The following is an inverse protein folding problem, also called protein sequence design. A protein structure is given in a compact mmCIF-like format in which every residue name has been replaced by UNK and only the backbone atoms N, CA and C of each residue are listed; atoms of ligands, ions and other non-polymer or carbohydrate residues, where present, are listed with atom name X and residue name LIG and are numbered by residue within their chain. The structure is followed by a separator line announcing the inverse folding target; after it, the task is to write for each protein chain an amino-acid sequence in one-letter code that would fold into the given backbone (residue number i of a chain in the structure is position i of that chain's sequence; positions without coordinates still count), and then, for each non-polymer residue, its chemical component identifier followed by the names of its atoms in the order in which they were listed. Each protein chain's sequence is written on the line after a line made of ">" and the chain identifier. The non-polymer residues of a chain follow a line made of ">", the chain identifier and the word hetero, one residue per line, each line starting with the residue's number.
data_IF_574848851441
#
_entry.id   IF_574848851441
#
_cell.length_a   1.000
_cell.length_b   1.000
_cell.length_c   1.000
_cell.angle_alpha   90.00
_cell.angle_beta   90.00
_cell.angle_gamma   90.00
#
_symmetry.space_group_name_H-M   'P 1'
#
loop_
_entity.id
_entity.type
_entity.pdbx_description
1 polymer ?
#
# COMPACT_ATOMS: atom_id res chain seq x y z
N UNK A 1 63.84 19.33 -24.72
CA UNK A 1 62.21 19.79 -24.60
C UNK A 1 61.39 19.37 -24.72
N UNK A 2 60.30 19.05 -24.36
CA UNK A 2 59.50 17.94 -25.17
C UNK A 2 58.00 18.34 -24.77
N UNK A 3 57.13 18.00 -25.75
CA UNK A 3 56.17 18.69 -25.73
C UNK A 3 55.36 17.91 -25.79
N UNK A 4 54.27 17.27 -24.75
CA UNK A 4 53.29 16.32 -24.61
C UNK A 4 51.60 17.12 -25.43
N UNK A 5 51.34 16.57 -26.28
CA UNK A 5 50.06 16.98 -26.37
C UNK A 5 49.24 16.38 -25.90
N UNK A 6 48.34 16.97 -25.10
CA UNK A 6 47.43 16.12 -24.47
C UNK A 6 45.96 16.58 -25.38
N UNK A 7 45.57 15.42 -26.22
CA UNK A 7 44.73 15.67 -27.28
C UNK A 7 43.51 15.75 -25.93
N UNK A 8 42.48 16.64 -26.01
CA UNK A 8 41.24 17.14 -25.53
C UNK A 8 40.40 16.56 -26.22
N UNK A 9 39.69 15.49 -25.26
CA UNK A 9 38.57 14.67 -26.27
C UNK A 9 37.39 15.79 -25.88
N UNK A 10 36.76 16.21 -27.10
CA UNK A 10 35.65 16.97 -26.91
C UNK A 10 34.43 15.92 -26.84
N UNK A 11 34.22 15.49 -25.99
CA UNK A 11 32.34 14.76 -25.97
C UNK A 11 32.34 14.40 -24.80
N UNK A 12 33.09 14.27 -23.74
CA UNK A 12 32.69 13.95 -22.33
C UNK A 12 32.00 14.29 -21.61
N UNK A 13 30.59 14.63 -21.84
CA UNK A 13 29.62 14.99 -21.05
C UNK A 13 29.44 14.19 -20.29
N UNK A 14 29.06 15.58 -19.31
CA UNK A 14 29.69 15.25 -17.23
C UNK A 14 28.07 14.72 -17.26
N UNK A 15 28.22 13.79 -16.11
CA UNK A 15 26.97 13.45 -15.89
C UNK A 15 25.86 14.28 -15.32
N UNK A 16 25.48 15.14 -16.11
CA UNK A 16 24.29 15.79 -15.91
C UNK A 16 23.60 15.41 -15.46
N UNK A 17 22.99 15.75 -13.59
CA UNK A 17 21.64 14.97 -13.17
C UNK A 17 20.81 15.11 -14.54
N UNK A 18 20.10 13.27 -14.28
CA UNK A 18 19.08 13.14 -15.39
C UNK A 18 18.01 14.01 -14.96
N UNK A 19 16.81 14.96 -15.10
CA UNK A 19 15.80 15.28 -14.72
C UNK A 19 15.45 14.12 -14.23
N UNK A 20 15.23 13.78 -13.27
CA UNK A 20 13.50 13.05 -12.61
C UNK A 20 12.76 12.08 -13.23
N UNK A 21 13.01 11.65 -14.29
CA UNK A 21 11.84 10.80 -15.43
C UNK A 21 10.65 11.25 -15.24
N UNK A 22 9.70 12.05 -15.79
CA UNK A 22 8.17 12.10 -15.55
C UNK A 22 7.68 10.71 -15.24
N UNK A 23 7.68 10.02 -15.00
CA UNK A 23 7.21 8.27 -14.39
C UNK A 23 7.80 8.41 -12.81
N UNK A 24 8.61 8.92 -12.49
CA UNK A 24 8.98 9.38 -11.28
C UNK A 24 8.27 10.36 -10.53
N UNK A 25 8.12 11.33 -11.20
CA UNK A 25 7.14 12.53 -10.28
C UNK A 25 5.62 11.94 -10.80
N UNK A 26 4.97 11.19 -11.25
CA UNK A 26 3.60 10.29 -11.21
C UNK A 26 3.66 9.94 -10.26
N UNK A 27 4.63 9.16 -10.32
CA UNK A 27 4.47 7.59 -8.66
C UNK A 27 4.44 8.14 -7.73
N UNK A 28 5.47 9.23 -7.44
CA UNK A 28 5.86 10.45 -6.16
C UNK A 28 3.96 10.61 -6.12
N UNK A 29 3.20 10.97 -7.09
CA UNK A 29 1.87 11.81 -6.91
C UNK A 29 0.81 10.92 -6.34
N UNK A 30 1.22 9.69 -7.30
CA UNK A 30 0.49 8.48 -6.97
C UNK A 30 0.29 8.14 -5.45
N UNK A 31 1.22 8.38 -5.22
CA UNK A 31 1.87 7.55 -3.66
C UNK A 31 1.04 8.68 -2.92
N UNK A 32 1.55 10.20 -3.21
CA UNK A 32 0.62 11.47 -2.17
C UNK A 32 -0.70 11.28 -2.03
N UNK A 33 -1.29 10.57 -2.96
CA UNK A 33 -2.69 10.47 -3.39
C UNK A 33 -3.55 9.17 -2.64
N UNK A 34 -2.61 8.49 -2.48
CA UNK A 34 -2.89 7.24 -1.86
C UNK A 34 -2.90 7.62 -0.24
N UNK A 35 -1.95 8.56 -0.12
CA UNK A 35 -1.74 8.92 1.23
C UNK A 35 -2.76 9.51 2.05
N UNK A 36 -3.33 10.52 0.62
CA UNK A 36 -4.60 11.75 1.39
C UNK A 36 -5.69 10.71 1.32
N UNK A 37 -6.27 9.91 0.20
CA UNK A 37 -7.14 9.18 -0.08
C UNK A 37 -7.31 8.06 1.52
N UNK A 38 -6.07 7.66 1.91
CA UNK A 38 -6.21 6.90 3.14
C UNK A 38 -6.37 7.64 4.67
N UNK A 39 -5.94 8.67 3.99
CA UNK A 39 -6.03 10.02 5.58
C UNK A 39 -7.30 10.21 5.86
N UNK A 40 -7.45 10.62 4.28
CA UNK A 40 -9.28 11.06 4.48
C UNK A 40 -10.18 9.93 5.07
N UNK A 41 -10.42 8.62 4.39
CA UNK A 41 -10.61 7.39 5.21
C UNK A 41 -10.56 7.47 6.92
N UNK A 42 -9.15 7.12 7.12
CA UNK A 42 -9.22 7.34 8.32
C UNK A 42 -9.48 8.28 9.08
N UNK A 43 -9.55 9.42 8.93
CA UNK A 43 -10.24 10.75 9.74
C UNK A 43 -11.80 11.07 9.61
N UNK A 44 -12.53 10.28 8.38
CA UNK A 44 -14.07 10.25 8.51
C UNK A 44 -14.35 8.87 9.18
N UNK A 45 -13.52 7.98 9.52
CA UNK A 45 -13.48 6.65 10.52
C UNK A 45 -13.81 7.09 11.90
N UNK A 46 -12.47 7.67 12.23
CA UNK A 46 -12.45 8.50 13.60
C UNK A 46 -13.23 9.38 13.81
N UNK A 47 -13.72 10.17 13.09
CA UNK A 47 -14.50 11.34 13.41
C UNK A 47 -16.11 10.28 13.37
N UNK A 48 -16.26 8.98 13.01
CA UNK A 48 -17.40 8.65 12.97
C UNK A 48 -17.44 8.16 14.66
N UNK A 49 -16.56 8.01 15.23
CA UNK A 49 -16.41 6.61 16.63
C UNK A 49 -16.56 7.83 17.28
N UNK A 50 -16.07 9.02 17.25
CA UNK A 50 -15.95 10.01 18.25
C UNK A 50 -17.54 10.84 18.13
N UNK A 51 -18.59 10.96 17.29
CA UNK A 51 -19.48 11.23 17.63
C UNK A 51 -20.85 10.47 17.93
N UNK A 52 -20.41 9.04 18.05
CA UNK A 52 -21.51 8.12 18.87
C UNK A 52 -20.65 7.80 20.18
N UNK A 53 -19.55 8.88 20.60
CA UNK A 53 -19.59 8.38 22.03
C UNK A 53 -19.22 7.07 22.75
N UNK A 54 -17.97 6.49 22.57
CA UNK A 54 -18.13 5.41 23.57
C UNK A 54 -17.72 5.35 24.79
N UNK A 55 -19.32 5.31 25.68
CA UNK A 55 -19.63 5.43 27.04
C UNK A 55 -18.27 4.77 27.70
N UNK A 56 -17.87 3.85 27.34
CA UNK A 56 -16.79 3.20 28.50
C UNK A 56 -15.94 2.14 27.46
N UNK A 57 -15.93 2.60 26.29
CA UNK A 57 -14.78 1.32 25.59
C UNK A 57 -13.49 1.85 24.96
N UNK A 58 -12.92 0.34 24.64
CA UNK A 58 -11.51 1.31 23.97
C UNK A 58 -11.56 1.62 22.66
N UNK A 59 -11.53 3.04 22.31
CA UNK A 59 -11.46 3.60 20.98
C UNK A 59 -10.90 3.12 19.72
N UNK A 60 -9.05 2.33 19.70
CA UNK A 60 -9.05 1.28 18.99
C UNK A 60 -9.55 0.49 18.84
N UNK A 61 -10.70 -0.44 19.20
CA UNK A 61 -11.81 -1.51 19.32
C UNK A 61 -12.49 -1.08 18.39
N UNK A 62 -13.41 0.35 19.07
CA UNK A 62 -14.36 0.70 18.28
C UNK A 62 -13.82 1.49 17.21
N UNK A 63 -12.73 1.90 16.48
CA UNK A 63 -12.38 2.17 15.39
C UNK A 63 -12.26 0.90 14.54
N UNK A 64 -12.27 -0.06 14.66
CA UNK A 64 -11.92 -1.78 13.90
C UNK A 64 -13.20 -1.84 13.95
N UNK A 65 -14.30 -2.22 14.97
CA UNK A 65 -15.46 -3.36 14.81
C UNK A 65 -16.64 -2.57 15.41
N UNK A 66 -16.57 -1.08 15.31
CA UNK A 66 -17.90 -0.32 16.22
C UNK A 66 -18.48 0.01 14.91
N UNK A 67 -20.07 0.09 15.29
CA UNK A 67 -21.19 0.28 14.42
C UNK A 67 -20.47 2.03 13.27
N UNK A 68 -20.88 1.48 12.38
CA UNK A 68 -20.84 2.61 11.40
C UNK A 68 -22.45 3.00 10.72
N UNK A 69 -22.27 4.43 10.60
CA UNK A 69 -23.44 4.92 9.98
C UNK A 69 -24.13 4.17 8.31
N UNK A 70 -24.63 3.80 7.84
CA UNK A 70 -24.87 3.30 6.51
C UNK A 70 -24.45 4.60 5.37
N UNK A 71 -24.49 5.82 5.37
CA UNK A 71 -23.81 6.19 4.20
C UNK A 71 -22.57 5.99 4.01
N UNK A 72 -21.97 6.10 5.77
CA UNK A 72 -20.06 6.23 5.22
C UNK A 72 -19.94 4.79 4.86
N UNK A 73 -20.82 3.75 5.33
CA UNK A 73 -20.32 2.46 5.05
C UNK A 73 -20.54 2.43 3.70
N UNK A 74 -21.83 3.12 2.61
CA UNK A 74 -21.93 2.89 1.76
C UNK A 74 -20.94 3.56 0.75
N UNK A 75 -20.72 4.79 1.17
CA UNK A 75 -19.26 4.93 1.07
C UNK A 75 -17.98 4.65 0.41
N UNK A 76 -17.70 3.69 1.50
CA UNK A 76 -16.57 2.95 1.93
C UNK A 76 -16.60 1.27 0.82
N UNK A 77 -18.00 1.29 1.11
CA UNK A 77 -17.99 -0.04 -0.12
C UNK A 77 -18.10 0.50 -1.87
N UNK A 78 -18.40 1.44 -2.04
CA UNK A 78 -17.94 1.96 -3.34
C UNK A 78 -16.80 2.26 -3.44
N UNK A 79 -15.93 2.76 -2.45
CA UNK A 79 -14.11 3.31 -2.72
C UNK A 79 -13.70 1.78 -2.96
N UNK A 80 -13.96 0.99 -2.16
CA UNK A 80 -13.46 -0.36 -1.86
C UNK A 80 -13.90 -1.09 -3.08
N UNK A 81 -15.13 -0.90 -3.41
CA UNK A 81 -15.26 -2.06 -4.00
C UNK A 81 -15.63 -2.08 -5.67
N UNK A 82 -15.73 -0.44 -5.87
CA UNK A 82 -15.40 0.00 -7.39
C UNK A 82 -14.30 0.61 -7.64
N UNK A 83 -14.45 1.90 -7.15
CA UNK A 83 -12.81 2.95 -7.36
C UNK A 83 -11.46 2.58 -7.50
N UNK A 84 -11.13 1.60 -6.06
CA UNK A 84 -9.82 1.03 -5.96
C UNK A 84 -9.53 -0.13 -7.56
N UNK A 85 -10.56 -1.04 -7.53
CA UNK A 85 -10.31 -1.95 -8.62
C UNK A 85 -10.05 -1.02 -10.14
N UNK A 86 -10.93 0.05 -10.32
CA UNK A 86 -10.79 0.87 -11.83
C UNK A 86 -9.80 1.19 -11.40
N UNK A 87 -9.04 1.66 -10.72
CA UNK A 87 -7.75 2.70 -10.26
C UNK A 87 -6.47 1.54 -10.34
N UNK A 88 -7.13 0.34 -9.52
CA UNK A 88 -5.75 -0.82 -9.85
C UNK A 88 -5.56 -0.90 -11.16
N UNK A 89 -7.00 -1.62 -12.12
CA UNK A 89 -6.83 -1.67 -13.55
C UNK A 89 -6.01 -0.73 -14.14
N UNK A 90 -6.46 0.60 -14.34
CA UNK A 90 -5.54 1.63 -15.15
C UNK A 90 -4.28 1.87 -14.89
N UNK A 91 -3.63 1.55 -13.66
CA UNK A 91 -2.63 1.67 -12.82
C UNK A 91 -1.56 0.49 -13.71
N UNK A 92 -2.06 -0.49 -13.70
CA UNK A 92 -1.32 -1.92 -14.70
C UNK A 92 -1.15 -1.57 -16.10
N UNK A 93 -1.91 -0.62 -16.40
CA UNK A 93 -2.07 -0.44 -17.83
C UNK A 93 -0.46 0.65 -18.49
N UNK A 94 -0.59 1.54 -17.57
CA UNK A 94 0.85 2.51 -17.42
C UNK A 94 1.91 2.40 -16.92
N UNK A 95 1.79 1.38 -16.01
CA UNK A 95 3.02 1.18 -15.14
C UNK A 95 4.42 1.15 -15.68
N UNK A 96 5.63 0.80 -15.38
CA UNK A 96 6.91 0.53 -16.07
C UNK A 96 7.01 -0.95 -15.43
N UNK A 97 7.92 -1.39 -16.10
CA UNK A 97 7.64 -3.49 -15.80
C UNK A 97 8.41 -3.50 -14.29
N UNK A 98 9.44 -2.86 -14.12
CA UNK A 98 10.51 -2.42 -12.67
C UNK A 98 9.48 -2.50 -11.28
N UNK A 99 8.76 -1.28 -11.72
CA UNK A 99 7.29 -1.15 -10.78
C UNK A 99 6.36 -2.64 -11.03
N UNK A 100 5.90 -3.21 -11.78
CA UNK A 100 5.06 -4.31 -12.29
C UNK A 100 5.27 -5.73 -11.39
N UNK A 101 6.84 -5.67 -11.55
CA UNK A 101 7.55 -7.04 -11.19
C UNK A 101 7.64 -6.73 -9.68
N UNK A 102 8.09 -5.81 -8.60
CA UNK A 102 8.23 -5.13 -7.35
C UNK A 102 6.37 -5.04 -6.71
N UNK A 103 5.41 -4.61 -7.66
CA UNK A 103 3.98 -5.11 -6.95
C UNK A 103 3.51 -6.58 -7.09
N UNK A 104 3.79 -7.25 -8.05
CA UNK A 104 3.72 -8.68 -8.52
C UNK A 104 3.70 -9.47 -6.87
N UNK A 105 5.07 -9.11 -6.88
CA UNK A 105 5.83 -9.25 -5.50
C UNK A 105 5.25 -9.60 -4.15
N UNK A 106 5.04 -8.30 -4.13
CA UNK A 106 4.03 -7.78 -3.21
C UNK A 106 2.86 -8.38 -2.95
N UNK A 107 2.01 -8.38 -3.70
CA UNK A 107 0.75 -9.00 -3.60
C UNK A 107 0.52 -10.53 -3.37
N UNK A 108 1.93 -11.37 -4.61
CA UNK A 108 2.02 -12.71 -3.98
C UNK A 108 2.18 -13.43 -2.95
N UNK A 109 3.06 -12.01 -2.27
CA UNK A 109 3.99 -12.25 -0.71
C UNK A 109 2.22 -12.32 0.07
N UNK A 110 1.75 -10.92 0.46
CA UNK A 110 0.21 -10.76 0.73
C UNK A 110 -0.54 -11.76 0.41
N UNK A 111 -0.74 -12.52 -0.84
CA UNK A 111 -1.63 -13.68 -1.36
C UNK A 111 -1.11 -14.56 -0.62
N UNK A 112 0.03 -15.10 0.31
CA UNK A 112 0.30 -16.49 1.27
C UNK A 112 0.01 -15.93 2.26
N UNK A 113 -0.14 -14.83 2.89
CA UNK A 113 -1.26 -13.99 4.39
C UNK A 113 -2.20 -15.13 4.56
N UNK A 114 -2.93 -14.68 3.14
CA UNK A 114 -4.28 -15.13 3.27
C UNK A 114 -4.64 -16.53 2.71
N UNK A 115 -3.77 -17.10 1.80
CA UNK A 115 -3.91 -18.80 1.28
C UNK A 115 -3.23 -19.79 2.07
N UNK A 116 -2.04 -19.27 3.25
CA UNK A 116 -1.45 -19.99 3.96
C UNK A 116 -1.70 -19.86 4.94
N UNK A 117 -2.09 -18.34 5.52
CA UNK A 117 -2.41 -18.08 7.18
C UNK A 117 -3.59 -18.40 7.51
N UNK A 118 -4.20 -17.90 6.56
CA UNK A 118 -6.03 -18.48 7.24
C UNK A 118 -6.14 -19.67 7.23
N UNK A 119 -6.38 -20.88 6.47
CA UNK A 119 -6.41 -21.95 7.06
C UNK A 119 -4.81 -22.77 8.04
N UNK A 120 -4.00 -21.90 8.36
CA UNK A 120 -3.14 -22.33 9.33
C UNK A 120 -3.69 -21.75 10.68
N UNK A 121 -4.00 -20.66 10.55
CA UNK A 121 -4.89 -19.75 12.01
C UNK A 121 -6.13 -20.48 12.39
N UNK A 122 -7.06 -20.75 11.35
CA UNK A 122 -8.33 -21.51 11.45
C UNK A 122 -7.60 -23.51 12.04
N UNK A 123 -6.80 -23.85 11.55
CA UNK A 123 -6.56 -24.93 12.49
C UNK A 123 -5.71 -25.00 13.70
N UNK A 124 -5.17 -24.09 13.92
CA UNK A 124 -4.63 -23.83 15.08
C UNK A 124 -5.80 -22.85 15.98
N UNK A 125 -6.62 -22.14 15.65
CA UNK A 125 -7.43 -21.66 16.31
C UNK A 125 -8.78 -22.99 16.97
N UNK A 126 -8.88 -23.97 16.33
CA UNK A 126 -9.49 -25.27 16.72
C UNK A 126 -9.28 -26.09 17.50
N UNK A 127 -7.71 -26.17 17.54
CA UNK A 127 -7.19 -26.90 18.59
C UNK A 127 -6.82 -25.96 19.88
N UNK A 128 -7.41 -24.85 19.83
CA UNK A 128 -7.49 -23.44 21.29
C UNK A 128 -6.26 -23.10 21.39
N UNK A 129 -4.71 -23.31 20.41
CA UNK A 129 -3.93 -22.58 20.60
C UNK A 129 -4.22 -21.40 20.15
N UNK A 130 -4.91 -20.70 19.51
CA UNK A 130 -5.28 -19.44 18.92
C UNK A 130 -6.73 -19.21 18.82
N UNK A 131 -6.65 -17.42 19.03
CA UNK A 131 -7.82 -16.78 19.05
C UNK A 131 -8.78 -17.35 17.56
N UNK A 132 -10.08 -17.11 18.04
CA UNK A 132 -10.78 -17.11 16.80
C UNK A 132 -10.15 -16.39 15.38
N UNK A 133 -10.19 -16.70 14.20
CA UNK A 133 -10.22 -16.27 13.23
C UNK A 133 -10.48 -14.32 12.88
N UNK A 134 -9.99 -13.39 12.71
CA UNK A 134 -9.61 -11.77 13.14
C UNK A 134 -9.81 -12.05 12.10
N UNK A 135 -10.89 -11.28 11.03
CA UNK A 135 -10.78 -10.74 9.50
C UNK A 135 -10.02 -9.75 9.25
N UNK A 136 -10.28 -8.69 10.33
CA UNK A 136 -9.57 -7.49 10.40
C UNK A 136 -7.92 -7.60 10.43
N UNK A 137 -7.40 -8.27 11.40
CA UNK A 137 -6.26 -8.75 11.74
C UNK A 137 -5.50 -9.60 10.57
N UNK A 138 -6.19 -10.24 9.87
CA UNK A 138 -5.76 -11.07 8.99
C UNK A 138 -5.82 -10.42 7.57
N UNK A 139 -6.48 -9.53 6.80
CA UNK A 139 -6.40 -8.37 6.39
C UNK A 139 -5.82 -7.48 6.32
N UNK A 140 -5.19 -6.88 7.47
CA UNK A 140 -3.98 -5.91 7.74
C UNK A 140 -2.69 -6.73 7.91
N UNK A 141 -2.54 -7.80 8.16
CA UNK A 141 -1.37 -8.61 7.62
C UNK A 141 -1.15 -8.72 6.32
N UNK A 142 -2.30 -9.01 5.49
CA UNK A 142 -1.99 -9.05 4.04
C UNK A 142 -1.49 -7.56 3.39
N UNK A 143 -1.83 -6.72 3.78
CA UNK A 143 -1.78 -5.29 3.55
C UNK A 143 0.07 -4.73 4.48
N UNK A 144 0.03 -5.35 4.97
CA UNK A 144 1.48 -5.04 5.72
C UNK A 144 2.60 -5.96 4.96
N UNK A 145 2.06 -7.20 4.85
CA UNK A 145 3.29 -8.04 4.17
C UNK A 145 3.47 -7.31 2.59
N UNK A 146 2.12 -7.30 2.18
CA UNK A 146 2.39 -6.49 0.72
C UNK A 146 3.37 -5.45 0.53
N UNK A 147 2.74 -4.51 1.23
CA UNK A 147 3.39 -3.10 1.28
C UNK A 147 4.74 -3.32 1.77
N UNK A 148 5.64 -4.01 2.85
CA UNK A 148 6.61 -4.16 3.15
C UNK A 148 7.57 -4.71 2.05
N UNK A 149 6.72 -6.32 1.34
CA UNK A 149 7.62 -6.51 0.25
C UNK A 149 7.70 -5.74 -1.09
N UNK A 150 6.52 -5.12 -1.27
CA UNK A 150 7.06 -4.15 -2.17
C UNK A 150 8.05 -3.01 -2.29
N UNK A 151 7.92 -2.58 -0.77
CA UNK A 151 8.96 -1.26 -1.04
C UNK A 151 10.40 -1.92 -0.76
N UNK A 152 10.47 -3.27 -0.20
CA UNK A 152 11.78 -3.83 -0.15
C UNK A 152 12.20 -3.95 -1.57
N UNK A 153 11.45 -4.63 -2.70
CA UNK A 153 11.71 -4.42 -3.76
C UNK A 153 11.99 -3.31 -4.77
N UNK A 154 11.13 -2.21 -4.68
CA UNK A 154 10.65 -0.89 -4.99
C UNK A 154 12.21 -0.02 -5.20
N UNK A 155 12.67 -0.49 -3.34
CA UNK A 155 13.63 0.73 -3.05
C UNK A 155 15.34 -0.06 -3.14
N UNK A 156 15.46 -1.41 -3.46
CA UNK A 156 16.89 -2.20 -3.56
C UNK A 156 16.85 -2.35 -5.11
#
# INVERSE_FOLDING_TARGET
>A
MTVSIVAEIPGAQRPGAEPKSASVKANHRLLAWSGVLGGAIGFAMAMSVLSTRPEQGNVAEAMIYGPLPVWLAVVMALLWGAVLPVISWRWHQVVDEHEREAYRDGAVAGFYVMGVGAPVWWLLARAGLLPPIDLATLYASFLIVSGLVWAWRKYR
#
